data_IF_112759047424
#
_entry.id   IF_112759047424
#
_cell.length_a   1.000
_cell.length_b   1.000
_cell.length_c   1.000
_cell.angle_alpha   90.00
_cell.angle_beta   90.00
_cell.angle_gamma   90.00
#
_symmetry.space_group_name_H-M   'P 1'
#
loop_
_entity.id
_entity.type
_entity.pdbx_description
1 polymer ?
#
# COMPACT_ATOMS: atom_id res chain seq x y z
N UNK A 1 -12.84 -2.09 -31.80
CA UNK A 1 -12.62 -3.51 -31.53
C UNK A 1 -11.70 -3.16 -30.27
N UNK A 2 -12.24 -4.08 -29.23
CA UNK A 2 -10.78 -3.87 -28.39
C UNK A 2 -9.73 -4.37 -29.29
N UNK A 3 -8.47 -3.76 -28.51
CA UNK A 3 -7.08 -4.28 -29.06
C UNK A 3 -6.61 -5.35 -28.24
N UNK A 4 -5.25 -5.55 -28.03
CA UNK A 4 -4.81 -6.29 -27.18
C UNK A 4 -4.19 -5.76 -26.01
N UNK A 5 -3.87 -4.71 -26.06
CA UNK A 5 -3.56 -3.84 -24.60
C UNK A 5 -4.68 -3.82 -23.86
N UNK A 6 -5.92 -3.91 -24.30
CA UNK A 6 -7.43 -3.33 -23.41
C UNK A 6 -7.80 -4.05 -22.75
N UNK A 7 -7.63 -5.78 -23.31
CA UNK A 7 -7.62 -6.83 -22.80
C UNK A 7 -6.59 -7.49 -21.28
N UNK A 8 -5.32 -6.75 -21.79
CA UNK A 8 -4.36 -6.95 -21.19
C UNK A 8 -4.62 -6.20 -19.88
N UNK A 9 -4.53 -4.49 -20.05
CA UNK A 9 -5.51 -3.23 -18.98
C UNK A 9 -6.45 -4.19 -18.07
N UNK A 10 -7.40 -4.27 -18.75
CA UNK A 10 -8.38 -5.26 -17.66
C UNK A 10 -7.80 -6.57 -17.36
N UNK A 11 -7.48 -7.36 -17.89
CA UNK A 11 -7.20 -8.69 -16.59
C UNK A 11 -5.67 -7.69 -16.12
N UNK A 12 -4.95 -7.23 -16.10
CA UNK A 12 -4.06 -6.90 -14.98
C UNK A 12 -5.03 -5.68 -14.12
N UNK A 13 -6.02 -5.63 -14.12
CA UNK A 13 -6.94 -4.46 -13.16
C UNK A 13 -7.73 -5.04 -12.41
N UNK A 14 -8.39 -6.36 -12.67
CA UNK A 14 -8.81 -7.62 -11.92
C UNK A 14 -8.02 -8.28 -11.26
N UNK A 15 -6.70 -8.32 -11.83
CA UNK A 15 -5.79 -9.50 -11.11
C UNK A 15 -5.34 -8.55 -9.37
N UNK A 16 -5.04 -7.46 -9.80
CA UNK A 16 -4.39 -6.38 -9.03
C UNK A 16 -5.67 -6.21 -7.80
N UNK A 17 -6.89 -5.55 -8.04
CA UNK A 17 -7.93 -5.31 -7.30
C UNK A 17 -8.17 -6.64 -6.33
N UNK A 18 -8.60 -8.28 -7.27
CA UNK A 18 -9.02 -9.22 -6.15
C UNK A 18 -7.80 -9.66 -5.48
N UNK A 19 -6.21 -9.32 -5.72
CA UNK A 19 -5.09 -9.37 -4.95
C UNK A 19 -4.88 -8.73 -3.76
N UNK A 20 -5.16 -7.17 -3.87
CA UNK A 20 -5.32 -6.39 -3.18
C UNK A 20 -6.78 -6.24 -2.48
N UNK A 21 -7.79 -6.83 -2.08
CA UNK A 21 -8.77 -7.07 -1.83
C UNK A 21 -8.87 -8.17 -0.86
N UNK A 22 -7.94 -8.85 -1.41
CA UNK A 22 -7.96 -10.73 -0.46
C UNK A 22 -6.98 -10.08 0.40
N UNK A 23 -5.65 -9.55 0.19
CA UNK A 23 -4.69 -8.74 1.21
C UNK A 23 -5.12 -7.58 2.17
N UNK A 24 -6.15 -6.82 2.08
CA UNK A 24 -6.62 -6.05 2.52
C UNK A 24 -7.96 -6.66 3.89
N UNK A 25 -8.75 -7.59 3.15
CA UNK A 25 -9.60 -8.27 3.75
C UNK A 25 -8.37 -9.26 4.91
N UNK A 26 -7.52 -10.18 4.55
CA UNK A 26 -6.57 -10.71 5.54
C UNK A 26 -6.05 -10.03 6.62
N UNK A 27 -5.30 -8.86 6.24
CA UNK A 27 -5.04 -8.01 7.30
C UNK A 27 -5.64 -6.61 7.66
N UNK A 28 -6.51 -6.23 7.31
CA UNK A 28 -7.14 -5.09 7.31
C UNK A 28 -8.47 -5.53 8.45
N UNK A 29 -8.98 -6.24 8.25
CA UNK A 29 -10.11 -7.28 8.75
C UNK A 29 -9.52 -7.51 10.71
N UNK A 30 -8.79 -8.57 11.04
CA UNK A 30 -8.02 -8.33 12.11
C UNK A 30 -7.87 -7.42 12.80
N UNK A 31 -7.03 -6.42 12.25
CA UNK A 31 -6.67 -4.91 12.41
C UNK A 31 -7.78 -4.30 13.11
N UNK A 32 -8.79 -4.58 12.07
CA UNK A 32 -9.76 -3.33 12.41
C UNK A 32 -10.52 -4.05 13.72
N UNK A 33 -11.22 -4.80 13.68
CA UNK A 33 -11.32 -5.75 14.83
C UNK A 33 -10.67 -5.79 16.20
N UNK A 34 -9.15 -5.90 16.02
CA UNK A 34 -8.68 -5.78 17.06
C UNK A 34 -8.04 -4.24 17.85
N UNK A 35 -8.65 -2.81 17.09
CA UNK A 35 -8.41 -1.66 16.89
C UNK A 35 -9.91 -1.19 17.90
N UNK A 36 -10.41 -1.80 17.38
CA UNK A 36 -12.31 -1.95 17.51
C UNK A 36 -12.52 -2.74 19.26
N UNK A 37 -11.51 -3.45 19.59
CA UNK A 37 -11.92 -4.08 21.02
C UNK A 37 -10.84 -3.50 21.89
N UNK A 38 -9.56 -2.45 21.44
CA UNK A 38 -8.67 -2.55 22.20
C UNK A 38 -9.00 -1.03 22.96
N UNK A 39 -8.90 -0.95 24.31
CA UNK A 39 -8.76 0.44 25.50
C UNK A 39 -7.39 0.91 25.20
N UNK A 40 -6.51 1.00 24.63
CA UNK A 40 -5.12 1.40 24.41
C UNK A 40 -5.29 2.93 24.28
N UNK A 41 -4.12 3.63 25.16
CA UNK A 41 -4.13 5.00 24.96
C UNK A 41 -3.35 5.60 23.58
N UNK A 42 -3.27 4.70 23.28
CA UNK A 42 -2.34 5.13 21.36
C UNK A 42 -3.95 4.62 20.36
N UNK A 43 -4.54 3.99 20.83
CA UNK A 43 -4.99 3.83 20.14
C UNK A 43 -5.72 4.76 18.67
N UNK A 44 -5.67 5.70 19.71
CA UNK A 44 -6.03 6.75 18.75
C UNK A 44 -4.59 7.27 17.29
N UNK A 45 -3.71 6.91 17.50
CA UNK A 45 -2.36 7.52 16.75
C UNK A 45 -2.43 6.00 15.87
N UNK A 46 -2.89 4.89 16.08
CA UNK A 46 -2.43 3.70 15.36
C UNK A 46 -4.41 4.43 14.56
N UNK A 47 -5.24 4.81 14.81
CA UNK A 47 -6.26 4.91 13.77
C UNK A 47 -6.04 6.10 12.92
N UNK A 48 -5.64 7.02 13.10
CA UNK A 48 -4.87 8.11 12.31
C UNK A 48 -3.46 7.62 11.48
N UNK A 49 -3.14 6.82 11.83
CA UNK A 49 -1.72 6.34 10.26
C UNK A 49 -2.65 5.11 9.49
N UNK A 50 -3.67 4.41 10.16
CA UNK A 50 -4.50 3.59 9.32
C UNK A 50 -5.64 4.63 8.46
N UNK A 51 -6.00 5.91 8.60
CA UNK A 51 -7.02 6.49 7.86
C UNK A 51 -5.67 7.57 7.22
N UNK A 52 -4.62 7.24 7.35
CA UNK A 52 -3.93 8.67 7.05
C UNK A 52 -3.65 8.96 5.11
N UNK A 53 -3.50 7.38 4.58
CA UNK A 53 -3.59 7.30 3.16
C UNK A 53 -5.00 7.32 2.52
N UNK A 54 -6.05 7.60 3.33
CA UNK A 54 -7.55 8.16 2.56
C UNK A 54 -7.91 9.97 2.97
N UNK A 55 -7.28 10.32 4.32
CA UNK A 55 -7.37 11.76 4.17
C UNK A 55 -6.30 12.99 3.01
N UNK A 56 -5.01 11.73 2.59
CA UNK A 56 -4.06 12.35 1.97
C UNK A 56 -4.56 12.22 0.65
N UNK A 57 -3.79 13.27 -0.38
CA UNK A 57 -4.78 13.26 -1.88
C UNK A 57 -3.85 11.47 -2.51
N UNK A 58 -3.90 11.02 -3.74
CA UNK A 58 -3.28 10.06 -4.23
C UNK A 58 -1.97 10.78 -4.55
N UNK A 59 -2.04 11.97 -5.04
CA UNK A 59 -0.74 12.30 -5.95
C UNK A 59 0.25 12.37 -4.64
N UNK A 60 0.32 13.10 -3.42
CA UNK A 60 0.98 12.95 -2.56
C UNK A 60 1.76 11.56 -1.85
N UNK A 61 1.10 10.67 -1.85
CA UNK A 61 0.97 9.28 -1.98
C UNK A 61 1.95 8.78 -3.00
N UNK A 62 1.48 9.04 -3.97
CA UNK A 62 2.87 8.64 -5.16
C UNK A 62 4.08 9.06 -5.15
N UNK A 63 4.31 10.38 -4.40
CA UNK A 63 5.01 10.89 -3.93
C UNK A 63 5.75 10.86 -3.12
N UNK A 64 5.38 10.14 -1.72
CA UNK A 64 5.81 9.62 -0.46
C UNK A 64 6.67 7.72 -1.14
N UNK A 65 5.76 7.19 -2.35
CA UNK A 65 6.25 6.03 -2.81
C UNK A 65 7.75 6.45 -3.05
N UNK A 66 7.82 7.13 -4.19
CA UNK A 66 8.90 7.43 -4.82
C UNK A 66 10.29 7.75 -4.31
N UNK A 67 9.85 8.59 -3.34
CA UNK A 67 10.79 9.10 -2.25
C UNK A 67 11.21 7.75 -1.09
N UNK A 68 10.45 6.95 -1.12
CA UNK A 68 10.95 6.51 0.03
C UNK A 68 11.36 4.95 -0.64
N UNK A 69 10.97 4.74 -1.86
CA UNK A 69 11.46 3.55 -2.47
C UNK A 69 12.40 3.58 -3.58
N UNK A 70 12.86 4.99 -3.93
CA UNK A 70 13.72 5.52 -4.75
C UNK A 70 15.32 5.11 -3.82
N UNK A 71 16.30 4.68 -4.79
CA UNK A 71 18.00 4.40 -4.34
C UNK A 71 18.07 5.03 -3.57
N UNK A 72 17.45 6.19 -2.86
CA UNK A 72 18.48 7.46 -2.27
C UNK A 72 17.40 7.23 -0.71
N UNK A 73 16.27 6.43 -0.81
CA UNK A 73 15.22 6.02 0.05
C UNK A 73 15.50 5.05 0.96
N UNK A 74 14.97 5.29 2.15
CA UNK A 74 15.21 4.18 3.41
C UNK A 74 14.44 3.44 2.79
N UNK A 75 13.40 2.82 2.24
CA UNK A 75 13.30 1.30 1.77
C UNK A 75 14.01 0.76 0.61
N UNK A 76 14.65 1.67 -0.17
CA UNK A 76 15.81 1.67 -1.27
C UNK A 76 16.72 1.29 -0.97
N UNK A 77 17.32 2.10 0.29
CA UNK A 77 18.61 1.32 0.81
C UNK A 77 18.65 0.34 1.38
N UNK A 78 17.63 -0.14 2.03
CA UNK A 78 17.43 -1.64 3.00
C UNK A 78 17.56 -2.60 1.57
N UNK A 79 16.45 -2.26 0.59
CA UNK A 79 16.73 -3.37 -0.52
C UNK A 79 18.47 -3.57 -1.22
N UNK A 80 19.33 -2.34 -1.08
CA UNK A 80 20.26 -2.73 -1.63
C UNK A 80 21.29 -3.68 -0.83
N UNK A 81 21.14 -3.01 -0.02
CA UNK A 81 21.72 -3.83 2.02
C UNK A 81 21.26 -5.38 1.87
N UNK A 82 19.90 -5.61 1.72
CA UNK A 82 19.81 -7.16 1.13
C UNK A 82 19.79 -7.76 -0.09
N UNK A 83 21.08 -6.99 -1.43
CA UNK A 83 21.58 -7.52 -2.23
C UNK A 83 20.42 -7.68 -3.63
N UNK A 84 19.20 -7.06 -3.32
CA UNK A 84 18.07 -6.09 -4.54
C UNK A 84 18.63 -4.92 -4.81
N UNK A 85 17.97 -4.40 -6.13
CA UNK A 85 17.82 -3.17 -6.99
C UNK A 85 17.10 -2.54 -6.28
N UNK A 86 17.17 -0.85 -5.94
CA UNK A 86 16.22 -0.32 -5.84
C UNK A 86 14.95 -0.04 -7.06
N UNK A 87 13.64 -0.14 -6.74
CA UNK A 87 12.25 -0.44 -7.09
C UNK A 87 11.59 0.79 -7.99
N UNK A 88 12.42 2.60 -7.67
CA UNK A 88 12.20 3.07 -8.20
C UNK A 88 13.45 3.96 -9.24
#
# INVERSE_FOLDING_TARGET
MLNELDISAIIVTIKLALLSTAILILIGTPLAWWLSQTRFKFKVVFEAIIALPLILPPTVLGFYLLVTLGSNGPIGKLLESLGGSSIA
#
